data_IF_325426049575
#
_entry.id   IF_325426049575
#
_cell.length_a   1.000
_cell.length_b   1.000
_cell.length_c   1.000
_cell.angle_alpha   90.00
_cell.angle_beta   90.00
_cell.angle_gamma   90.00
#
_symmetry.space_group_name_H-M   'P 1'
#
loop_
_entity.id
_entity.type
_entity.pdbx_description
1 polymer ?
#
# COMPACT_ATOMS: atom_id res chain seq x y z
N UNK A 1 63.74 6.45 -6.52
CA UNK A 1 63.16 6.68 -5.04
C UNK A 1 61.86 6.84 -5.66
N UNK A 2 60.73 6.49 -6.19
CA UNK A 2 59.82 7.34 -6.52
C UNK A 2 58.90 6.20 -5.83
N UNK A 3 58.74 5.15 -5.62
CA UNK A 3 57.78 3.95 -4.77
C UNK A 3 57.71 4.15 -3.23
N UNK A 4 58.22 5.32 -3.06
CA UNK A 4 57.78 5.55 -1.53
C UNK A 4 56.52 6.67 -1.24
N UNK A 5 56.49 7.60 -2.13
CA UNK A 5 55.45 9.00 -2.12
C UNK A 5 54.04 8.36 -2.03
N UNK A 6 53.80 7.15 -3.16
CA UNK A 6 52.77 6.26 -3.40
C UNK A 6 52.11 5.46 -2.60
N UNK A 7 53.08 4.89 -1.42
CA UNK A 7 52.87 4.77 -0.08
C UNK A 7 51.92 5.21 1.27
N UNK A 8 52.85 6.36 1.07
CA UNK A 8 52.07 7.91 2.06
C UNK A 8 50.94 8.31 1.53
N UNK A 9 50.52 8.32 0.50
CA UNK A 9 49.00 8.98 0.15
C UNK A 9 48.04 8.09 0.33
N UNK A 10 48.04 6.44 0.17
CA UNK A 10 47.30 5.64 0.46
C UNK A 10 46.75 5.12 1.84
N UNK A 11 47.72 5.65 2.33
CA UNK A 11 47.39 5.01 3.68
C UNK A 11 46.85 5.94 4.49
N UNK A 12 46.85 7.47 4.23
CA UNK A 12 46.01 9.11 4.30
C UNK A 12 44.78 8.58 3.82
N UNK A 13 43.86 8.33 2.72
CA UNK A 13 42.86 8.12 2.52
C UNK A 13 41.83 7.07 2.63
N UNK A 14 42.29 6.03 3.89
CA UNK A 14 41.31 5.38 4.64
C UNK A 14 40.90 6.01 5.45
N UNK A 15 41.21 6.69 6.48
CA UNK A 15 40.32 7.03 7.52
C UNK A 15 39.17 8.59 7.25
N UNK A 16 39.57 8.82 6.00
CA UNK A 16 38.62 9.84 5.77
C UNK A 16 36.80 9.36 5.03
N UNK A 17 36.84 8.36 4.35
CA UNK A 17 36.24 8.16 3.90
C UNK A 17 34.93 7.41 4.91
N UNK A 18 35.05 6.46 6.10
CA UNK A 18 34.27 6.44 7.23
C UNK A 18 33.93 7.16 7.90
N UNK A 19 34.55 7.99 8.43
CA UNK A 19 33.89 9.36 9.55
C UNK A 19 33.03 10.49 8.62
N UNK A 20 32.94 10.25 7.35
CA UNK A 20 31.89 11.26 6.55
C UNK A 20 30.31 10.33 6.61
N UNK A 21 30.64 8.83 6.63
CA UNK A 21 29.61 7.68 6.62
C UNK A 21 29.09 7.78 7.76
N UNK A 22 29.63 8.43 9.38
CA UNK A 22 28.82 7.91 10.49
C UNK A 22 28.64 9.30 11.25
N UNK A 23 28.32 10.36 10.54
CA UNK A 23 28.30 12.28 11.07
C UNK A 23 26.71 12.24 10.15
N UNK A 24 26.91 11.42 8.42
CA UNK A 24 25.60 11.62 8.61
C UNK A 24 23.91 11.18 8.72
N UNK A 25 24.36 9.78 9.71
CA UNK A 25 23.09 9.24 10.34
C UNK A 25 22.97 9.55 11.90
N UNK A 26 23.94 10.04 12.47
CA UNK A 26 23.32 10.80 13.57
C UNK A 26 22.58 12.06 14.01
N UNK A 27 22.05 12.39 12.73
CA UNK A 27 20.74 13.87 13.28
C UNK A 27 19.64 13.75 12.66
N UNK A 28 18.89 13.25 13.29
CA UNK A 28 17.94 13.35 12.87
C UNK A 28 16.59 12.30 13.55
N UNK A 29 17.02 11.58 14.97
CA UNK A 29 16.35 11.14 15.72
C UNK A 29 15.71 11.89 16.80
N UNK A 30 15.00 12.97 16.31
CA UNK A 30 13.85 13.29 16.95
C UNK A 30 12.89 12.69 16.72
N UNK A 31 12.23 12.78 18.36
CA UNK A 31 11.21 11.40 18.63
C UNK A 31 10.27 11.94 17.89
N UNK A 32 10.05 10.78 16.65
CA UNK A 32 8.86 11.08 15.66
C UNK A 32 7.70 11.17 16.58
N UNK A 33 7.64 12.96 16.56
CA UNK A 33 6.20 12.51 17.29
C UNK A 33 4.69 11.80 16.39
N UNK A 34 4.32 11.33 17.08
CA UNK A 34 2.92 10.50 16.62
C UNK A 34 2.44 11.35 15.97
N UNK A 35 2.87 11.77 14.72
CA UNK A 35 2.45 12.51 14.11
C UNK A 35 0.70 12.34 14.20
N UNK A 36 -0.37 13.08 14.43
CA UNK A 36 -1.77 12.65 14.40
C UNK A 36 -1.99 13.15 12.56
N UNK A 37 -1.95 11.93 11.81
CA UNK A 37 -1.51 11.95 10.52
C UNK A 37 -2.69 12.02 9.62
N UNK A 38 -3.03 13.43 9.37
CA UNK A 38 -4.39 13.94 9.08
C UNK A 38 -4.56 13.43 7.23
N UNK A 39 -5.01 13.21 7.12
CA UNK A 39 -5.65 12.46 5.83
C UNK A 39 -5.02 13.46 4.84
N UNK A 40 -4.29 12.70 3.74
CA UNK A 40 -3.16 13.24 2.63
C UNK A 40 -4.50 13.66 1.87
N UNK A 41 -4.55 14.29 0.81
CA UNK A 41 -4.79 14.59 -0.45
C UNK A 41 -5.50 13.02 -1.20
N UNK A 42 -4.50 12.55 -1.12
CA UNK A 42 -5.05 11.14 -1.54
C UNK A 42 -5.72 10.30 -0.97
N UNK A 43 -5.61 10.24 0.45
CA UNK A 43 -6.07 9.30 1.19
C UNK A 43 -8.03 10.07 0.99
N UNK A 44 -8.24 11.11 1.45
CA UNK A 44 -9.17 11.50 1.02
C UNK A 44 -9.97 11.23 -0.44
N UNK A 45 -9.27 11.29 -1.53
CA UNK A 45 -9.96 11.03 -2.89
C UNK A 45 -10.03 9.37 -2.97
N UNK A 46 -9.20 8.31 -2.32
CA UNK A 46 -9.24 7.05 -1.80
C UNK A 46 -10.51 6.85 -1.01
N UNK A 47 -10.98 7.38 0.01
CA UNK A 47 -11.96 7.42 0.77
C UNK A 47 -13.31 7.82 -0.24
N UNK A 48 -13.33 8.98 -0.65
CA UNK A 48 -14.29 8.96 -1.67
C UNK A 48 -14.76 8.05 -3.15
N UNK A 49 -13.72 7.19 -3.67
CA UNK A 49 -13.89 6.91 -4.53
C UNK A 49 -14.62 5.14 -3.76
N UNK A 50 -13.61 4.62 -2.61
CA UNK A 50 -14.46 3.44 -1.36
C UNK A 50 -15.84 3.82 -1.73
N UNK A 51 -16.35 4.80 -1.19
CA UNK A 51 -17.56 5.28 -0.84
C UNK A 51 -18.36 4.97 -2.12
N UNK A 52 -18.09 4.97 -3.23
CA UNK A 52 -19.04 5.14 -4.61
C UNK A 52 -18.82 3.20 -4.50
N UNK A 53 -17.66 2.75 -4.71
CA UNK A 53 -17.55 1.50 -5.02
C UNK A 53 -17.59 0.12 -4.21
N UNK A 54 -17.83 0.35 -2.85
CA UNK A 54 -18.47 -0.24 -1.79
C UNK A 54 -19.83 -0.92 -2.17
N UNK A 55 -21.00 0.39 -2.38
CA UNK A 55 -22.32 0.13 -2.67
C UNK A 55 -22.40 -0.18 -3.92
N UNK A 56 -21.59 -0.05 -5.48
CA UNK A 56 -21.95 -0.74 -6.19
C UNK A 56 -21.03 -2.19 -6.41
N UNK A 57 -20.37 -2.55 -5.75
CA UNK A 57 -19.73 -3.96 -5.52
C UNK A 57 -20.71 -4.65 -4.74
N UNK A 58 -21.17 -4.32 -4.13
CA UNK A 58 -22.39 -4.72 -3.24
C UNK A 58 -23.45 -4.97 -4.33
N UNK A 59 -24.02 -4.19 -4.89
CA UNK A 59 -24.98 -4.34 -6.09
C UNK A 59 -24.65 -5.43 -7.03
N UNK A 60 -23.64 -5.29 -7.57
CA UNK A 60 -22.93 -6.23 -8.29
C UNK A 60 -23.17 -7.51 -7.77
N UNK A 61 -22.69 -8.05 -6.10
CA UNK A 61 -22.84 -9.33 -5.39
C UNK A 61 -24.57 -9.50 -5.03
N UNK A 62 -25.21 -8.70 -5.19
CA UNK A 62 -26.70 -9.58 -4.95
C UNK A 62 -27.23 -9.53 -6.53
N UNK A 63 -27.16 -8.68 -7.79
CA UNK A 63 -26.93 -8.71 -8.78
C UNK A 63 -27.01 -10.42 -9.64
N UNK A 64 -25.78 -10.78 -8.77
CA UNK A 64 -24.57 -11.66 -9.26
C UNK A 64 -25.76 -13.39 -8.57
N UNK A 65 -25.89 -13.12 -7.49
CA UNK A 65 -26.48 -13.99 -6.29
C UNK A 65 -28.09 -14.30 -6.93
N UNK A 66 -28.58 -13.12 -7.31
CA UNK A 66 -29.94 -13.00 -7.82
C UNK A 66 -30.14 -14.18 -9.35
N UNK A 67 -29.09 -13.64 -9.84
CA UNK A 67 -28.42 -14.34 -11.53
C UNK A 67 -28.91 -16.04 -11.47
N UNK A 68 -27.61 -16.25 -10.38
CA UNK A 68 -27.03 -17.74 -9.72
C UNK A 68 -28.54 -18.21 -9.60
N UNK A 69 -29.78 -17.87 -9.13
CA UNK A 69 -30.71 -18.36 -8.56
C UNK A 69 -31.53 -18.76 -9.68
N UNK A 70 -31.23 -18.70 -11.00
CA UNK A 70 -31.93 -19.17 -12.21
C UNK A 70 -31.89 -20.14 -12.81
N UNK A 71 -32.90 -21.08 -12.22
CA UNK A 71 -32.52 -22.36 -12.94
C UNK A 71 -32.48 -22.75 -14.48
N UNK A 72 -32.26 -22.01 -15.46
CA UNK A 72 -32.52 -21.95 -16.48
C UNK A 72 -30.87 -21.20 -17.34
N UNK A 73 -30.05 -21.15 -16.09
CA UNK A 73 -28.86 -20.76 -16.56
C UNK A 73 -27.71 -21.61 -17.13
N UNK A 74 -26.86 -21.36 -18.06
CA UNK A 74 -25.85 -22.35 -19.15
C UNK A 74 -24.48 -22.72 -17.75
N UNK A 75 -24.37 -23.90 -17.93
CA UNK A 75 -23.28 -24.25 -17.00
C UNK A 75 -22.12 -23.40 -17.52
N UNK A 76 -21.58 -22.71 -18.41
CA UNK A 76 -20.62 -21.46 -18.64
C UNK A 76 -20.97 -20.40 -17.43
N UNK A 77 -22.42 -19.93 -17.88
CA UNK A 77 -22.58 -19.36 -16.87
C UNK A 77 -22.49 -18.86 -15.58
N UNK A 78 -22.82 -20.15 -15.07
CA UNK A 78 -22.75 -20.61 -13.26
C UNK A 78 -21.78 -20.53 -13.20
N UNK A 79 -20.38 -21.31 -13.73
CA UNK A 79 -19.47 -20.87 -13.41
C UNK A 79 -18.38 -19.45 -13.07
N UNK A 80 -18.70 -18.67 -14.67
CA UNK A 80 -18.33 -17.44 -14.66
C UNK A 80 -19.01 -16.15 -13.63
N UNK A 81 -20.38 -16.34 -13.23
CA UNK A 81 -21.10 -15.89 -11.97
C UNK A 81 -20.32 -16.33 -11.05
N UNK A 82 -19.98 -17.81 -10.53
CA UNK A 82 -19.17 -18.15 -9.13
C UNK A 82 -18.10 -17.90 -8.77
N UNK A 83 -17.76 -17.64 -10.25
CA UNK A 83 -16.26 -16.95 -9.91
C UNK A 83 -15.92 -15.40 -9.65
N UNK A 84 -17.01 -14.90 -10.44
CA UNK A 84 -17.01 -12.94 -10.42
C UNK A 84 -17.35 -12.83 -8.63
N UNK A 85 -18.27 -13.53 -8.44
CA UNK A 85 -19.13 -13.29 -7.07
C UNK A 85 -17.97 -13.66 -5.96
N UNK A 86 -16.96 -14.73 -6.03
CA UNK A 86 -16.11 -14.73 -5.14
C UNK A 86 -15.14 -13.54 -5.94
N UNK A 87 -14.61 -12.85 -6.62
CA UNK A 87 -14.14 -12.05 -6.61
C UNK A 87 -14.54 -10.38 -6.01
N UNK A 88 -15.80 -10.27 -6.16
CA UNK A 88 -16.76 -9.00 -5.98
C UNK A 88 -16.42 -9.30 -4.18
N UNK A 89 -16.92 -10.29 -3.53
CA UNK A 89 -16.41 -10.84 -2.33
C UNK A 89 -15.25 -9.99 -1.29
N UNK A 90 -13.98 -10.96 -2.67
CA UNK A 90 -12.71 -10.71 -1.98
C UNK A 90 -12.28 -9.27 -2.09
N UNK A 91 -12.74 -8.60 -3.29
CA UNK A 91 -12.43 -7.11 -3.46
C UNK A 91 -13.34 -6.01 -2.60
N UNK A 92 -14.20 -6.33 -2.21
CA UNK A 92 -15.45 -5.27 -0.89
C UNK A 92 -14.91 -5.67 0.39
N UNK A 93 -14.18 -6.80 0.76
CA UNK A 93 -13.76 -6.80 2.00
C UNK A 93 -12.33 -6.63 2.04
N UNK A 94 -11.78 -6.21 1.12
CA UNK A 94 -9.82 -5.49 0.85
C UNK A 94 -10.54 -4.12 0.93
N UNK A 95 -11.31 -3.20 0.60
CA UNK A 95 -11.91 -1.97 0.13
C UNK A 95 -12.29 -1.87 1.41
N UNK A 96 -13.11 -2.46 2.49
CA UNK A 96 -14.05 -2.24 3.40
C UNK A 96 -12.63 -2.08 4.33
N UNK A 97 -12.14 -2.93 4.39
CA UNK A 97 -10.43 -2.92 5.17
C UNK A 97 -9.67 -1.89 5.19
N UNK A 98 -9.69 -1.31 4.02
CA UNK A 98 -9.09 -0.38 3.41
C UNK A 98 -9.88 1.06 4.12
N UNK A 99 -11.23 1.09 3.66
CA UNK A 99 -11.74 2.27 4.36
C UNK A 99 -11.94 2.49 5.27
N UNK A 100 -11.65 1.01 6.65
CA UNK A 100 -11.32 1.53 7.60
C UNK A 100 -10.68 1.86 7.99
N UNK A 101 -9.17 1.63 7.96
CA UNK A 101 -7.90 2.19 8.34
C UNK A 101 -8.25 3.74 7.64
N UNK A 102 -8.57 3.80 6.50
CA UNK A 102 -8.72 5.44 6.03
C UNK A 102 -9.79 6.42 7.28
N UNK A 103 -10.83 5.79 7.52
CA UNK A 103 -11.85 6.58 8.62
C UNK A 103 -11.13 6.33 9.84
N UNK A 104 -10.23 5.45 10.22
CA UNK A 104 -9.49 5.93 11.93
C UNK A 104 -8.12 6.63 11.71
N UNK A 105 -7.61 6.88 10.50
CA UNK A 105 -6.68 8.10 10.01
C UNK A 105 -7.44 9.58 10.39
N UNK A 106 -8.91 9.60 9.82
CA UNK A 106 -9.92 11.08 10.06
C UNK A 106 -10.08 11.15 11.31
N UNK A 107 -9.77 10.17 12.66
CA UNK A 107 -10.19 10.24 13.79
C UNK A 107 -9.65 10.92 14.61
#
# INVERSE_FOLDING_TARGET
>A
YSAYRAKLDEEKRAPKAIAKMVEADAETQAPKKKDNKKLSFKDKYELEQLEKDLPALGKERVEIEKALQDASLAYEEIERLSKRITEVVAELEEKELRWLELDELRG
#
